data_IF_400048784677
#
_entry.id   IF_400048784677
#
_cell.length_a   1.000
_cell.length_b   1.000
_cell.length_c   1.000
_cell.angle_alpha   90.00
_cell.angle_beta   90.00
_cell.angle_gamma   90.00
#
_symmetry.space_group_name_H-M   'P 1'
#
loop_
_entity.id
_entity.type
_entity.pdbx_description
1 polymer ?
#
# COMPACT_ATOMS: atom_id res chain seq x y z
N UNK A 1 2.39 10.61 33.74
CA UNK A 1 1.88 8.92 32.78
C UNK A 1 1.58 9.57 31.34
N UNK A 2 2.67 9.26 30.50
CA UNK A 2 2.86 9.57 29.09
C UNK A 2 2.12 8.84 27.99
N UNK A 3 1.33 10.13 27.60
CA UNK A 3 0.58 9.69 27.09
C UNK A 3 0.74 10.09 25.14
N UNK A 4 0.34 9.10 24.45
CA UNK A 4 0.56 9.18 22.82
C UNK A 4 -0.91 9.48 22.28
N UNK A 5 -0.78 10.81 21.62
CA UNK A 5 -2.28 11.40 20.90
C UNK A 5 -1.57 11.86 19.72
N UNK A 6 -2.84 12.07 18.76
CA UNK A 6 -2.36 12.48 17.28
C UNK A 6 -2.43 13.89 17.36
N UNK A 7 -1.27 14.30 17.10
CA UNK A 7 -1.15 15.84 17.09
C UNK A 7 -1.24 16.49 15.61
N UNK A 8 -1.66 15.64 14.11
CA UNK A 8 -1.62 16.16 13.31
C UNK A 8 -2.02 15.20 12.13
N UNK A 9 -3.13 15.35 10.94
CA UNK A 9 -3.00 14.86 9.84
C UNK A 9 -3.00 15.65 8.64
N UNK A 10 -2.17 14.80 7.70
CA UNK A 10 -1.91 15.55 6.86
C UNK A 10 -2.22 14.56 5.43
N UNK A 11 -2.94 15.18 4.42
CA UNK A 11 -3.57 14.30 3.05
C UNK A 11 -2.08 14.46 2.29
N UNK A 12 -2.37 13.60 1.52
CA UNK A 12 -1.32 13.79 0.12
C UNK A 12 -2.03 13.36 -0.96
N UNK A 13 -2.63 14.88 -1.31
CA UNK A 13 -3.28 15.17 -3.02
C UNK A 13 -2.76 14.45 -3.91
N UNK A 14 -3.27 13.44 -4.86
CA UNK A 14 -3.13 13.02 -6.33
C UNK A 14 -1.49 11.94 -5.22
N UNK A 15 -1.70 11.79 -4.83
CA UNK A 15 -0.30 10.29 -4.17
C UNK A 15 -1.43 9.13 -3.17
N UNK A 16 -2.36 9.42 -3.18
CA UNK A 16 -3.66 7.80 -2.74
C UNK A 16 -2.94 6.84 -3.42
N UNK A 17 -3.48 5.58 -2.42
CA UNK A 17 -3.20 3.98 -2.87
C UNK A 17 -4.43 4.13 -4.30
N UNK A 18 -5.43 4.83 -4.53
CA UNK A 18 -6.18 4.86 -5.65
C UNK A 18 -5.27 5.68 -7.19
N UNK A 19 -4.46 6.66 -6.74
CA UNK A 19 -3.59 7.23 -7.66
C UNK A 19 -2.49 6.70 -8.27
N UNK A 20 -2.09 5.54 -7.32
CA UNK A 20 -0.61 4.72 -7.41
C UNK A 20 -1.66 3.37 -8.01
N UNK A 21 -3.01 3.06 -8.60
CA UNK A 21 -3.69 1.90 -8.68
C UNK A 21 -3.93 2.67 -10.35
N UNK A 22 -4.60 3.75 -10.56
CA UNK A 22 -4.55 4.47 -11.61
C UNK A 22 -3.39 4.50 -12.61
N UNK A 23 -2.55 4.92 -11.98
CA UNK A 23 -1.25 4.87 -12.76
C UNK A 23 -0.78 3.98 -13.57
N UNK A 24 -0.73 2.73 -12.17
CA UNK A 24 -0.61 1.13 -12.74
C UNK A 24 -1.55 0.92 -13.88
N UNK A 25 -2.63 1.11 -13.56
CA UNK A 25 -3.59 0.56 -14.54
C UNK A 25 -3.33 1.29 -15.88
N UNK A 26 -3.54 2.34 -15.89
CA UNK A 26 -3.02 3.20 -17.32
C UNK A 26 -1.92 2.41 -18.09
N UNK A 27 -0.57 2.52 -16.94
CA UNK A 27 0.49 1.77 -17.15
C UNK A 27 0.43 0.56 -18.13
N UNK A 28 0.15 -0.38 -17.63
CA UNK A 28 -0.55 -1.97 -17.94
C UNK A 28 -1.38 -1.76 -19.05
N UNK A 29 -2.59 -0.84 -19.34
CA UNK A 29 -3.36 -0.89 -20.43
C UNK A 29 -2.38 -0.14 -22.13
N UNK A 30 -1.52 0.23 -21.62
CA UNK A 30 -0.81 0.85 -22.71
C UNK A 30 0.37 -0.51 -23.50
N UNK A 31 0.39 -1.19 -22.09
CA UNK A 31 1.36 -2.08 -22.49
C UNK A 31 0.95 -3.37 -23.35
N UNK A 32 -0.87 -3.66 -22.74
CA UNK A 32 -1.66 -4.35 -23.88
C UNK A 32 -1.76 -3.96 -25.27
N UNK A 33 -2.01 -2.61 -25.45
CA UNK A 33 -2.35 -2.45 -26.13
C UNK A 33 -1.14 -1.96 -27.36
N UNK A 34 0.55 -1.81 -27.21
CA UNK A 34 1.27 -1.98 -27.54
C UNK A 34 1.69 -3.37 -27.80
N UNK A 35 1.56 -4.50 -26.70
CA UNK A 35 2.02 -5.88 -27.01
C UNK A 35 0.60 -6.79 -28.01
N UNK A 36 -0.58 -6.59 -27.66
CA UNK A 36 -1.65 -7.16 -28.43
C UNK A 36 -3.02 -6.48 -29.00
N UNK A 37 -2.40 -5.33 -29.18
CA UNK A 37 -3.14 -4.36 -29.69
C UNK A 37 -4.63 -4.27 -28.86
N UNK A 38 -4.69 -4.72 -27.77
CA UNK A 38 -5.68 -4.71 -26.52
C UNK A 38 -5.96 -3.85 -25.90
N UNK A 39 -7.09 -3.05 -25.62
CA UNK A 39 -7.36 -1.89 -24.76
C UNK A 39 -8.32 -2.64 -23.42
N UNK A 40 -7.95 -2.85 -22.32
CA UNK A 40 -8.65 -3.33 -21.25
C UNK A 40 -9.54 -2.37 -20.55
N UNK A 41 -9.11 -1.28 -20.89
CA UNK A 41 -9.90 -0.31 -20.10
C UNK A 41 -11.14 0.13 -21.41
N UNK A 42 -10.96 -0.59 -22.56
CA UNK A 42 -12.42 -0.05 -23.33
C UNK A 42 -13.62 -0.57 -22.88
N UNK A 43 -13.84 -1.44 -22.27
CA UNK A 43 -14.58 -2.80 -21.83
C UNK A 43 -14.67 -2.71 -20.32
N UNK A 44 -16.01 -2.63 -19.60
CA UNK A 44 -16.40 -2.36 -18.48
C UNK A 44 -15.80 -3.54 -17.74
N UNK A 45 -16.14 -4.66 -17.82
CA UNK A 45 -14.96 -6.47 -17.47
C UNK A 45 -13.99 -6.44 -17.74
N UNK A 46 -13.44 -6.05 -18.59
CA UNK A 46 -11.75 -6.06 -18.68
C UNK A 46 -11.19 -5.31 -18.10
N UNK A 47 -11.81 -3.99 -17.64
CA UNK A 47 -11.07 -2.99 -16.59
C UNK A 47 -11.25 -2.91 -15.43
N UNK A 48 -12.29 -3.98 -14.85
CA UNK A 48 -12.41 -4.50 -13.63
C UNK A 48 -11.03 -6.10 -13.28
N UNK A 49 -11.16 -6.81 -14.48
CA UNK A 49 -10.60 -7.57 -14.29
C UNK A 49 -9.23 -6.92 -14.39
N UNK A 50 -8.56 -6.05 -14.78
CA UNK A 50 -7.00 -5.55 -14.95
C UNK A 50 -7.49 -4.74 -13.75
N UNK A 51 -7.86 -3.91 -12.44
CA UNK A 51 -7.71 -3.75 -11.60
C UNK A 51 -7.28 -4.46 -10.21
N UNK A 52 -8.42 -5.76 -10.51
CA UNK A 52 -8.45 -6.88 -9.60
C UNK A 52 -6.77 -7.46 -9.56
N UNK A 53 -6.51 -7.33 -10.35
CA UNK A 53 -4.73 -8.13 -10.73
C UNK A 53 -3.83 -7.05 -10.13
N UNK A 54 -4.18 -6.04 -10.39
CA UNK A 54 -3.02 -4.59 -9.62
C UNK A 54 -2.76 -4.82 -8.17
N UNK A 55 -2.70 -5.72 -7.06
CA UNK A 55 -2.76 -5.89 -5.83
C UNK A 55 -2.00 -6.93 -6.22
N UNK A 56 -1.78 -7.60 -6.48
CA UNK A 56 -1.01 -9.16 -6.63
C UNK A 56 -0.09 -8.85 -7.45
N UNK A 57 -0.35 -7.98 -8.37
CA UNK A 57 1.05 -7.45 -9.48
C UNK A 57 1.86 -6.83 -8.48
N UNK A 58 1.34 -5.55 -7.85
CA UNK A 58 2.52 -4.80 -6.96
C UNK A 58 3.13 -5.86 -6.37
N UNK A 59 2.46 -6.48 -5.49
CA UNK A 59 3.25 -7.19 -4.75
C UNK A 59 3.97 -8.43 -4.99
N UNK A 60 4.45 -8.80 -6.26
CA UNK A 60 4.72 -9.84 -7.06
C UNK A 60 5.85 -9.25 -7.38
N UNK A 61 6.11 -8.20 -7.71
CA UNK A 61 6.85 -6.96 -8.01
C UNK A 61 7.78 -6.51 -7.24
N UNK A 62 7.79 -6.65 -5.99
CA UNK A 62 8.71 -6.64 -4.81
C UNK A 62 9.96 -7.52 -4.83
N UNK A 63 9.12 -8.84 -5.61
CA UNK A 63 10.25 -10.08 -5.19
C UNK A 63 10.75 -10.13 -6.90
N UNK A 64 9.74 -9.79 -8.14
CA UNK A 64 10.18 -10.47 -9.41
C UNK A 64 10.83 -8.61 -10.22
N UNK A 65 11.57 -9.04 -11.35
CA UNK A 65 12.11 -7.81 -12.17
C UNK A 65 10.87 -7.85 -13.05
N UNK A 66 9.73 -8.75 -13.64
CA UNK A 66 8.95 -8.52 -13.86
C UNK A 66 7.56 -9.35 -14.04
N UNK A 67 6.48 -9.06 -14.26
CA UNK A 67 5.02 -9.85 -13.81
C UNK A 67 4.44 -9.97 -15.19
N UNK A 68 3.90 -11.12 -15.67
CA UNK A 68 2.98 -11.21 -17.01
C UNK A 68 1.46 -11.09 -16.53
N UNK A 69 0.56 -10.26 -16.80
CA UNK A 69 -0.48 -10.41 -16.60
C UNK A 69 -1.05 -10.81 -18.12
N UNK A 70 -2.35 -10.97 -17.34
CA UNK A 70 -3.39 -11.48 -18.31
C UNK A 70 -4.97 -11.38 -18.56
N UNK A 71 -5.24 -10.93 -19.65
CA UNK A 71 -6.91 -10.65 -19.65
C UNK A 71 -7.61 -11.74 -20.59
N UNK A 72 -8.85 -12.41 -20.15
CA UNK A 72 -9.85 -13.20 -20.72
C UNK A 72 -10.42 -12.36 -21.88
N UNK A 73 -10.38 -11.82 -22.93
CA UNK A 73 -11.80 -11.06 -23.58
C UNK A 73 -12.43 -11.89 -24.81
N UNK A 74 -13.41 -12.47 -24.75
CA UNK A 74 -14.56 -13.12 -25.19
C UNK A 74 -13.81 -14.74 -25.59
N UNK A 75 -13.29 -15.03 -26.39
CA UNK A 75 -12.31 -16.01 -26.50
C UNK A 75 -10.55 -16.20 -27.27
N UNK A 76 -10.17 -14.91 -26.97
CA UNK A 76 -9.44 -14.66 -26.49
C UNK A 76 -8.16 -14.09 -25.65
N UNK A 77 -7.50 -15.24 -25.36
CA UNK A 77 -6.37 -14.52 -24.33
C UNK A 77 -5.37 -13.61 -24.44
N UNK A 78 -5.20 -12.14 -23.73
CA UNK A 78 -4.53 -11.67 -23.99
C UNK A 78 -3.11 -11.11 -22.69
N UNK A 79 -2.17 -11.16 -23.38
CA UNK A 79 -1.38 -10.70 -21.99
C UNK A 79 -0.49 -9.65 -22.22
N UNK A 80 0.40 -8.91 -21.88
CA UNK A 80 1.37 -7.98 -21.16
C UNK A 80 2.27 -8.12 -20.23
N UNK A 81 3.56 -7.86 -20.41
CA UNK A 81 4.45 -7.60 -19.44
C UNK A 81 4.93 -6.11 -19.00
N UNK A 82 4.78 -6.66 -18.05
CA UNK A 82 4.90 -5.14 -16.70
C UNK A 82 6.37 -5.36 -15.89
N UNK A 83 7.50 -5.07 -16.42
CA UNK A 83 8.59 -4.57 -16.26
C UNK A 83 8.87 -3.62 -14.84
N UNK A 84 9.39 -4.15 -14.04
CA UNK A 84 9.41 -3.26 -12.50
C UNK A 84 10.26 -1.84 -12.87
N UNK A 85 11.29 -2.08 -13.41
CA UNK A 85 11.91 -0.62 -14.21
C UNK A 85 10.84 0.71 -14.49
N UNK A 86 9.66 -0.01 -15.66
CA UNK A 86 8.90 0.64 -15.77
C UNK A 86 8.02 0.88 -15.08
N UNK A 87 7.37 0.45 -13.95
CA UNK A 87 6.56 0.82 -13.27
C UNK A 87 6.99 1.95 -12.00
N UNK A 88 8.29 1.69 -11.95
CA UNK A 88 9.18 2.89 -10.88
C UNK A 88 9.05 3.94 -11.15
N UNK A 89 9.38 3.86 -12.58
CA UNK A 89 9.45 5.61 -13.83
C UNK A 89 8.10 6.31 -13.39
N UNK A 90 7.40 5.79 -13.47
CA UNK A 90 5.72 5.93 -13.38
C UNK A 90 5.20 6.40 -11.59
N UNK A 91 5.53 5.39 -10.88
CA UNK A 91 5.34 5.48 -9.33
C UNK A 91 6.36 6.68 -8.82
N UNK A 92 7.60 6.96 -9.16
CA UNK A 92 8.56 8.02 -8.21
C UNK A 92 7.93 8.83 -7.76
N UNK A 93 7.20 9.38 -8.85
CA UNK A 93 6.86 11.00 -8.55
C UNK A 93 5.90 10.66 -7.45
N UNK A 94 4.62 10.18 -7.36
CA UNK A 94 3.76 9.68 -6.29
C UNK A 94 4.78 9.42 -5.44
N UNK A 95 5.92 8.53 -4.92
CA UNK A 95 6.59 8.52 -3.63
C UNK A 95 7.37 9.25 -3.21
N UNK A 96 7.73 10.11 -4.07
CA UNK A 96 8.25 11.54 -3.39
C UNK A 96 7.30 12.56 -2.90
N UNK A 97 6.20 12.62 -3.34
CA UNK A 97 5.15 13.43 -2.58
C UNK A 97 5.08 12.63 -1.34
N UNK A 98 4.78 11.62 -0.82
CA UNK A 98 4.42 10.86 -0.30
C UNK A 98 6.38 10.80 1.15
N UNK A 99 7.31 10.72 0.22
CA UNK A 99 8.46 10.84 1.30
C UNK A 99 9.23 12.29 1.63
N UNK A 100 8.62 13.44 1.27
CA UNK A 100 8.33 14.40 1.42
C UNK A 100 7.53 15.18 2.56
N UNK A 101 7.03 14.27 3.13
CA UNK A 101 6.08 14.72 4.25
C UNK A 101 6.33 14.15 5.42
N UNK A 102 7.66 13.59 5.19
CA UNK A 102 8.30 12.16 6.57
C UNK A 102 9.33 12.88 6.88
N UNK A 103 9.74 13.64 7.87
CA UNK A 103 10.94 14.36 8.46
C UNK A 103 11.68 12.53 8.79
N UNK A 104 13.25 13.18 9.00
CA UNK A 104 14.00 11.88 8.93
C UNK A 104 14.36 11.71 10.16
N UNK A 105 13.81 12.50 11.43
CA UNK A 105 13.96 12.33 12.51
C UNK A 105 13.01 11.47 13.19
N UNK A 106 11.94 11.30 12.01
CA UNK A 106 10.31 10.72 12.68
C UNK A 106 10.62 9.10 12.48
N UNK A 107 10.33 8.34 13.40
CA UNK A 107 9.74 7.35 13.65
C UNK A 107 8.69 7.01 12.73
N UNK A 108 8.93 6.15 11.44
CA UNK A 108 7.97 5.56 10.64
C UNK A 108 7.26 4.25 10.41
N UNK A 109 5.49 4.06 10.82
CA UNK A 109 5.31 2.84 10.51
C UNK A 109 4.37 2.81 9.18
N UNK A 110 4.95 2.12 8.24
CA UNK A 110 4.02 1.75 7.19
C UNK A 110 2.87 0.38 7.16
N UNK A 111 1.56 1.38 6.91
CA UNK A 111 0.58 0.08 7.00
C UNK A 111 0.74 -1.26 5.98
N UNK A 112 0.28 -2.24 6.52
CA UNK A 112 0.12 -3.11 5.49
C UNK A 112 -0.31 -3.07 3.93
N UNK A 113 -0.75 -2.30 3.26
CA UNK A 113 -1.01 -2.12 2.00
C UNK A 113 0.10 -1.18 1.60
N UNK A 114 0.56 -0.37 2.07
CA UNK A 114 1.65 0.87 1.81
C UNK A 114 3.08 0.04 1.11
N UNK A 115 3.52 -0.55 2.35
CA UNK A 115 4.54 -1.79 2.44
C UNK A 115 4.60 -2.27 1.10
N UNK A 116 3.12 -3.23 0.60
CA UNK A 116 2.98 -4.22 -0.51
C UNK A 116 3.74 -3.10 -2.07
N UNK A 117 4.02 -1.84 -1.77
CA UNK A 117 4.23 -0.91 -2.94
C UNK A 117 5.49 -1.42 -3.25
N UNK A 118 5.59 -1.74 -4.88
CA UNK A 118 7.46 -1.90 -4.68
C UNK A 118 7.94 -0.52 -4.94
N UNK A 119 9.48 -0.75 -4.12
CA UNK A 119 10.01 0.90 -4.50
C UNK A 119 9.78 1.42 -2.90
N UNK A 120 8.92 1.51 -2.82
CA UNK A 120 8.76 3.00 -1.65
C UNK A 120 8.98 2.61 -0.73
N UNK A 121 9.62 1.13 -0.24
CA UNK A 121 10.16 1.14 1.31
C UNK A 121 11.99 1.50 1.19
N UNK A 122 12.37 1.63 -0.16
CA UNK A 122 13.64 1.52 -0.53
C UNK A 122 13.61 3.10 -0.27
N UNK A 123 13.05 4.38 -0.45
CA UNK A 123 12.58 6.08 -0.30
C UNK A 123 12.50 6.26 1.22
N UNK A 124 12.08 5.35 1.95
CA UNK A 124 11.53 5.82 3.62
C UNK A 124 12.31 4.43 4.06
N UNK A 125 13.56 5.17 4.49
CA UNK A 125 14.83 4.63 4.98
C UNK A 125 14.37 4.48 6.61
N UNK A 126 14.42 3.57 7.30
CA UNK A 126 14.19 3.40 8.75
C UNK A 126 12.59 3.44 9.13
N UNK A 127 12.30 3.29 8.27
CA UNK A 127 10.41 2.49 8.28
C UNK A 127 10.38 1.43 8.88
N UNK A 128 8.97 1.36 9.75
CA UNK A 128 8.63 -0.34 10.44
C UNK A 128 7.53 -0.73 9.77
N UNK A 129 7.22 -1.84 9.14
CA UNK A 129 6.33 -2.56 8.30
C UNK A 129 5.29 -3.08 9.29
N UNK A 130 4.16 -2.82 9.40
CA UNK A 130 3.01 -3.17 9.58
C UNK A 130 2.57 -4.39 9.20
N UNK A 131 2.49 -5.35 9.94
CA UNK A 131 1.65 -6.65 9.06
C UNK A 131 0.07 -6.42 9.29
N UNK A 132 -0.17 -7.42 8.32
CA UNK A 132 -1.72 -7.36 7.99
C UNK A 132 -2.91 -7.01 9.21
N UNK A 133 -2.74 -8.42 10.63
CA UNK A 133 -2.90 -8.47 11.35
C UNK A 133 -2.67 -7.30 12.31
N UNK A 134 -1.45 -6.41 12.29
CA UNK A 134 -0.85 -5.93 13.27
C UNK A 134 -1.81 -4.35 14.19
N UNK A 135 -2.73 -4.32 13.23
CA UNK A 135 -3.99 -3.54 13.90
C UNK A 135 -5.15 -4.55 14.98
N UNK A 136 -4.97 -5.10 14.46
CA UNK A 136 -6.25 -6.19 14.91
C UNK A 136 -5.65 -6.79 15.91
N UNK A 137 -4.55 -7.50 16.49
CA UNK A 137 -3.82 -7.42 17.40
C UNK A 137 -3.14 -6.49 18.21
N UNK A 138 -3.05 -5.50 17.89
CA UNK A 138 -3.08 -4.29 18.78
C UNK A 138 -4.53 -3.73 19.48
N UNK A 139 -5.33 -4.16 18.71
CA UNK A 139 -6.85 -3.87 19.21
C UNK A 139 -7.27 -4.49 20.18
N UNK A 140 -6.79 -6.44 19.75
CA UNK A 140 -7.48 -7.15 21.01
C UNK A 140 -6.51 -7.19 22.24
N UNK A 141 -5.43 -6.74 22.19
CA UNK A 141 -4.39 -6.86 23.04
C UNK A 141 -4.64 -5.64 24.08
N UNK A 142 -5.62 -4.36 23.72
CA UNK A 142 -5.99 -3.34 24.45
C UNK A 142 -7.38 -3.14 24.13
N UNK A 143 -8.04 -4.19 23.76
CA UNK A 143 -9.65 -4.09 24.28
C UNK A 143 -10.33 -3.63 24.99
N UNK A 144 -9.87 -3.57 26.38
CA UNK A 144 -10.00 -3.29 27.59
C UNK A 144 -10.31 -1.72 27.42
N UNK A 145 -8.94 -0.90 26.61
CA UNK A 145 -9.20 1.04 26.43
C UNK A 145 -10.21 1.21 25.45
N UNK A 146 -10.10 0.57 24.79
CA UNK A 146 -11.98 0.74 23.91
C UNK A 146 -13.26 0.06 24.27
N UNK A 147 -12.84 -0.34 25.30
CA UNK A 147 -14.64 -0.76 25.84
C UNK A 147 -14.90 0.16 27.03
N UNK A 148 -15.96 1.48 26.56
CA UNK A 148 -16.03 2.05 26.90
C UNK A 148 -17.53 1.82 27.49
N UNK A 149 -17.99 2.10 28.79
CA UNK A 149 -18.59 1.54 29.68
C UNK A 149 -19.82 3.24 29.87
N UNK A 150 -20.88 2.73 28.65
CA UNK A 150 -21.55 3.89 28.18
C UNK A 150 -21.91 3.84 27.02
N UNK A 151 -23.38 4.28 26.86
CA UNK A 151 -24.09 4.56 25.89
C UNK A 151 -23.97 5.37 24.31
N UNK A 152 -23.03 6.19 24.25
CA UNK A 152 -22.02 7.19 23.54
C UNK A 152 -20.88 6.14 23.28
N UNK A 153 -20.52 6.53 22.00
CA UNK A 153 -19.29 6.32 20.67
C UNK A 153 -18.43 6.93 21.42
N UNK A 154 -17.36 6.91 21.99
CA UNK A 154 -16.35 8.01 22.14
C UNK A 154 -15.32 7.44 21.69
N UNK A 155 -14.51 8.53 20.76
CA UNK A 155 -13.32 8.16 19.91
C UNK A 155 -12.18 8.39 20.86
N UNK A 156 -11.65 7.00 21.26
CA UNK A 156 -10.08 7.29 21.76
C UNK A 156 -9.39 8.02 20.93
N UNK A 157 -9.24 8.99 22.03
CA UNK A 157 -8.09 10.24 21.06
C UNK A 157 -6.57 10.23 21.57
N UNK A 158 -6.35 9.50 23.01
CA UNK A 158 -4.94 9.28 23.67
C UNK A 158 -4.69 7.74 23.95
N UNK A 159 -3.93 7.13 23.90
CA UNK A 159 -3.33 5.75 24.40
C UNK A 159 -2.61 6.35 25.71
N UNK A 160 -2.13 5.29 26.61
CA UNK A 160 -1.46 5.41 27.54
C UNK A 160 0.47 4.88 26.79
N UNK A 161 1.30 5.56 26.19
CA UNK A 161 2.39 5.56 26.06
C UNK A 161 2.86 3.64 27.29
N UNK A 162 3.02 2.63 26.39
CA UNK A 162 3.43 1.12 27.34
C UNK A 162 5.33 1.10 26.76
N UNK A 163 5.33 0.92 27.88
CA UNK A 163 6.85 0.88 27.57
C UNK A 163 6.94 -0.39 26.30
N UNK A 164 7.75 -0.21 25.43
CA UNK A 164 7.84 -1.47 24.31
C UNK A 164 8.30 -2.75 25.11
N UNK A 165 7.68 -3.72 24.66
CA UNK A 165 8.39 -4.78 25.23
C UNK A 165 9.32 -5.10 24.28
N UNK A 166 10.63 -4.95 24.12
CA UNK A 166 11.89 -5.66 23.59
C UNK A 166 11.79 -6.63 22.97
N UNK A 167 11.28 -6.15 21.77
CA UNK A 167 11.32 -7.80 21.01
C UNK A 167 12.35 -7.98 20.31
N UNK A 168 12.90 -8.81 21.36
CA UNK A 168 14.54 -9.63 21.50
C UNK A 168 14.14 -10.44 20.01
N UNK A 169 14.83 -9.93 18.86
CA UNK A 169 15.82 -10.59 17.84
C UNK A 169 16.92 -11.32 17.69
N UNK A 170 16.04 -12.09 18.32
CA UNK A 170 17.67 -12.81 18.78
C UNK A 170 17.23 -14.43 17.79
N UNK A 171 17.54 -14.79 16.14
CA UNK A 171 17.20 -15.65 15.73
C UNK A 171 18.13 -17.23 16.61
N UNK A 172 17.38 -18.16 16.40
CA UNK A 172 17.95 -19.35 17.21
C UNK A 172 18.38 -20.05 16.01
#
# INVERSE_FOLDING_TARGET
SDQVSRTSVQLVDGAGLTAIYDATAHLIADLFIKESRFDPQHHPETEQALYDQIPACLNSLQKHSEVTLEIQYQQTQHQAKLPLDLLLKVLNPLYEKIANLIDNSDSCLLSYQINQLPGLTTLLEGSRDLTENSVFEACSQHAALFQSAGSASNYVTSLPATENPIIDDNPV
#
